data_IF_335285927134
#
_entry.id   IF_335285927134
#
_cell.length_a   1.000
_cell.length_b   1.000
_cell.length_c   1.000
_cell.angle_alpha   90.00
_cell.angle_beta   90.00
_cell.angle_gamma   90.00
#
_symmetry.space_group_name_H-M   'P 1'
#
loop_
_entity.id
_entity.type
_entity.pdbx_description
1 polymer ?
#
# COMPACT_ATOMS: atom_id res chain seq x y z
N UNK A 1 -20.47 18.81 8.07
CA UNK A 1 -19.56 18.02 7.60
C UNK A 1 -20.24 16.64 7.60
N UNK A 2 -20.13 15.81 6.27
CA UNK A 2 -20.34 14.50 6.26
C UNK A 2 -20.13 13.62 7.15
N UNK A 3 -20.50 13.31 7.67
CA UNK A 3 -20.32 11.72 8.84
C UNK A 3 -19.51 10.72 8.33
N UNK A 4 -19.08 9.49 9.14
CA UNK A 4 -17.93 8.28 8.74
C UNK A 4 -18.93 7.64 9.16
N UNK A 5 -20.18 7.68 9.46
CA UNK A 5 -21.25 6.73 9.43
C UNK A 5 -21.72 6.99 7.76
N UNK A 6 -22.37 8.24 7.90
CA UNK A 6 -23.02 8.45 6.30
C UNK A 6 -22.16 7.62 4.95
N UNK A 7 -20.96 8.22 5.24
CA UNK A 7 -19.59 7.14 4.23
C UNK A 7 -19.88 5.62 4.14
N UNK A 8 -19.39 5.35 5.27
CA UNK A 8 -19.56 3.94 5.51
C UNK A 8 -21.11 3.11 4.68
N UNK A 9 -22.36 4.23 4.89
CA UNK A 9 -23.58 3.32 4.77
C UNK A 9 -23.94 3.67 3.16
N UNK A 10 -23.49 4.92 2.55
CA UNK A 10 -22.89 5.10 0.50
C UNK A 10 -21.94 3.92 -0.20
N UNK A 11 -20.69 3.39 0.63
CA UNK A 11 -20.11 2.68 0.63
C UNK A 11 -20.44 1.38 0.35
N UNK A 12 -21.29 0.48 1.52
CA UNK A 12 -22.17 0.07 1.76
C UNK A 12 -23.08 -1.06 1.16
N UNK A 13 -24.34 0.37 0.82
CA UNK A 13 -25.35 0.30 -0.28
C UNK A 13 -24.80 0.15 -1.74
N UNK A 14 -23.72 0.84 -2.23
CA UNK A 14 -22.90 0.60 -3.24
C UNK A 14 -22.81 -0.77 -3.62
N UNK A 15 -21.98 -1.13 -2.92
CA UNK A 15 -21.53 -2.75 -2.75
C UNK A 15 -22.72 -3.77 -2.85
N UNK A 16 -23.56 -3.52 -2.31
CA UNK A 16 -24.45 -4.93 -2.21
C UNK A 16 -25.20 -4.40 -3.10
N UNK A 17 -25.68 -3.42 -3.66
CA UNK A 17 -26.69 -2.90 -5.07
C UNK A 17 -25.87 -2.84 -6.39
N UNK A 18 -24.52 -3.19 -6.28
CA UNK A 18 -24.22 -3.23 -7.39
C UNK A 18 -23.62 -2.24 -7.87
N UNK A 19 -24.20 -1.03 -7.43
CA UNK A 19 -24.33 1.26 -8.35
C UNK A 19 -22.55 1.22 -8.43
N UNK A 20 -22.72 2.67 -8.85
CA UNK A 20 -21.44 3.07 -8.97
C UNK A 20 -21.68 3.99 -8.19
N UNK A 21 -20.68 4.55 -7.25
CA UNK A 21 -20.91 5.52 -6.01
C UNK A 21 -21.32 6.73 -6.77
N UNK A 22 -20.85 7.10 -8.16
CA UNK A 22 -20.97 8.18 -8.39
C UNK A 22 -22.45 8.34 -9.15
N UNK A 23 -23.25 7.49 -9.61
CA UNK A 23 -24.62 7.26 -9.81
C UNK A 23 -25.72 7.27 -8.33
N UNK A 24 -24.92 7.09 -7.39
CA UNK A 24 -25.77 6.77 -6.00
C UNK A 24 -25.90 8.25 -5.29
N UNK A 25 -24.37 9.01 -5.60
CA UNK A 25 -24.10 10.48 -5.14
C UNK A 25 -25.35 11.47 -5.70
N UNK A 26 -25.22 11.28 -7.35
CA UNK A 26 -25.99 11.53 -8.00
C UNK A 26 -28.05 11.55 -7.45
N UNK A 27 -28.15 10.98 -6.97
CA UNK A 27 -29.78 10.53 -6.89
C UNK A 27 -29.96 10.94 -5.48
N UNK A 28 -28.64 10.60 -4.63
CA UNK A 28 -29.00 11.25 -2.87
C UNK A 28 -28.45 12.99 -3.56
N UNK A 29 -28.63 13.31 -4.21
CA UNK A 29 -28.26 14.68 -4.43
C UNK A 29 -26.83 15.37 -3.71
N UNK A 30 -25.97 14.48 -3.58
CA UNK A 30 -24.76 14.78 -2.87
C UNK A 30 -23.63 14.97 -3.68
N UNK A 31 -23.08 16.27 -3.27
CA UNK A 31 -21.75 16.94 -4.19
C UNK A 31 -20.52 15.51 -4.15
N UNK A 32 -19.74 14.90 -5.07
CA UNK A 32 -19.46 14.17 -5.19
C UNK A 32 -17.49 14.96 -4.22
N UNK A 33 -17.52 16.11 -4.64
CA UNK A 33 -16.04 16.66 -3.77
C UNK A 33 -16.28 16.08 -2.44
N UNK A 34 -17.59 16.46 -1.68
CA UNK A 34 -18.10 16.38 -0.29
C UNK A 34 -18.15 15.31 0.27
N UNK A 35 -17.86 13.82 -0.85
CA UNK A 35 -18.14 12.38 -0.33
C UNK A 35 -16.63 12.16 -0.45
N UNK A 36 -15.89 12.78 -1.44
CA UNK A 36 -14.09 11.98 -1.64
C UNK A 36 -14.14 12.44 -0.64
N UNK A 37 -13.52 13.86 -0.31
CA UNK A 37 -12.79 14.80 1.34
C UNK A 37 -13.52 14.05 2.18
N UNK A 38 -14.70 13.64 2.55
CA UNK A 38 -14.68 13.24 3.78
C UNK A 38 -14.75 11.49 4.01
N UNK A 39 -14.58 10.91 2.34
CA UNK A 39 -14.18 9.72 2.52
C UNK A 39 -12.36 9.42 2.78
N UNK A 40 -11.52 10.89 2.26
CA UNK A 40 -10.35 10.86 2.25
C UNK A 40 -10.14 11.02 3.92
N UNK A 41 -10.75 12.01 4.78
CA UNK A 41 -10.08 12.18 6.19
C UNK A 41 -10.92 11.16 6.81
N UNK A 42 -11.65 9.97 6.75
CA UNK A 42 -11.97 8.78 7.43
C UNK A 42 -11.16 7.89 6.88
N UNK A 43 -10.59 8.02 5.46
CA UNK A 43 -9.43 6.87 5.28
C UNK A 43 -8.55 6.62 6.41
N UNK A 44 -7.50 8.06 6.94
CA UNK A 44 -6.39 8.18 7.57
C UNK A 44 -7.09 7.77 9.10
N UNK A 45 -7.73 7.55 9.95
CA UNK A 45 -8.27 7.17 10.85
C UNK A 45 -8.23 5.50 11.30
N UNK A 46 -8.67 5.07 9.98
CA UNK A 46 -8.52 3.48 9.91
C UNK A 46 -6.91 3.32 9.49
N UNK A 47 -6.04 3.81 9.26
CA UNK A 47 -4.52 3.40 9.00
C UNK A 47 -3.72 4.50 10.35
N UNK A 48 -4.29 4.87 10.92
CA UNK A 48 -3.87 5.02 12.24
C UNK A 48 -3.77 4.31 13.50
N UNK A 49 -4.57 2.92 12.80
CA UNK A 49 -4.42 1.80 13.30
C UNK A 49 -3.57 0.84 12.16
N UNK A 50 -2.75 1.44 11.07
CA UNK A 50 -1.49 0.95 10.50
C UNK A 50 -0.92 -0.04 11.65
N UNK A 51 -1.12 -1.35 11.21
CA UNK A 51 -0.73 -2.41 11.79
C UNK A 51 0.42 -2.24 12.82
N UNK A 52 0.14 -2.44 13.36
CA UNK A 52 1.12 -2.40 14.81
C UNK A 52 2.41 -3.48 14.88
N UNK A 53 3.47 -3.02 14.82
CA UNK A 53 4.66 -3.56 14.68
C UNK A 53 4.62 -4.90 15.09
N UNK A 54 4.66 -6.60 14.33
CA UNK A 54 4.32 -7.40 15.72
C UNK A 54 6.06 -7.82 15.79
N UNK A 55 6.37 -7.03 16.80
CA UNK A 55 8.22 -7.40 17.22
C UNK A 55 8.67 -9.09 17.45
N UNK A 56 9.20 -9.42 16.80
CA UNK A 56 9.60 -10.52 16.95
C UNK A 56 10.57 -11.01 17.68
N UNK A 57 10.21 -11.30 18.70
CA UNK A 57 12.09 -11.60 19.91
C UNK A 57 12.28 -12.71 19.35
N UNK A 58 13.55 -13.32 19.17
CA UNK A 58 14.31 -14.19 19.04
C UNK A 58 13.98 -15.60 20.10
N UNK A 59 13.60 -16.30 19.70
CA UNK A 59 13.10 -17.41 20.40
C UNK A 59 12.13 -17.59 21.08
N UNK A 60 11.22 -16.44 20.98
CA UNK A 60 9.99 -16.48 21.58
C UNK A 60 8.78 -17.18 21.17
N UNK A 61 7.86 -17.86 21.77
CA UNK A 61 6.96 -18.62 21.28
C UNK A 61 5.84 -18.34 20.62
N UNK A 62 5.39 -18.27 19.13
CA UNK A 62 4.78 -17.69 18.35
C UNK A 62 2.96 -18.03 19.32
N UNK A 63 2.60 -16.99 19.34
CA UNK A 63 1.38 -16.94 19.55
C UNK A 63 0.42 -16.64 18.41
N UNK A 64 -0.55 -17.38 17.70
CA UNK A 64 -1.18 -16.77 16.67
C UNK A 64 -2.16 -15.63 17.04
N UNK A 65 -2.17 -14.37 17.07
CA UNK A 65 -3.80 -13.91 17.15
C UNK A 65 -4.70 -13.86 15.94
N UNK A 66 -5.77 -13.99 16.42
CA UNK A 66 -6.57 -14.76 16.11
C UNK A 66 -6.88 -13.21 15.04
N UNK A 67 -6.21 -12.81 13.13
CA UNK A 67 -6.61 -12.07 12.74
C UNK A 67 -8.16 -12.22 12.39
N UNK A 68 -8.86 -10.59 13.09
CA UNK A 68 -10.35 -10.65 12.03
C UNK A 68 -9.81 -10.62 10.36
N UNK A 69 -11.07 -11.10 9.80
CA UNK A 69 -10.80 -11.39 8.47
C UNK A 69 -10.68 -10.14 7.84
N UNK A 70 -9.73 -9.35 7.31
CA UNK A 70 -9.32 -8.30 6.48
C UNK A 70 -9.75 -9.16 4.82
N UNK A 71 -10.88 -8.42 4.41
CA UNK A 71 -11.10 -9.00 3.09
C UNK A 71 -9.67 -8.25 2.20
N UNK A 72 -8.81 -9.63 1.69
CA UNK A 72 -7.76 -8.70 0.81
C UNK A 72 -9.09 -9.16 -0.44
N UNK A 73 -9.02 -8.19 -0.73
CA UNK A 73 -9.40 -7.84 -2.59
C UNK A 73 -7.99 -8.70 -2.61
N UNK A 74 -8.59 -10.10 -3.91
CA UNK A 74 -7.57 -9.98 -4.33
C UNK A 74 -7.43 -8.75 -6.02
N UNK A 75 -6.28 -7.77 -5.89
CA UNK A 75 -5.91 -7.22 -7.09
C UNK A 75 -5.42 -8.40 -8.13
N UNK A 76 -5.98 -8.11 -8.96
CA UNK A 76 -5.58 -8.94 -10.08
C UNK A 76 -4.44 -8.01 -10.19
N UNK A 77 -3.55 -9.15 -9.96
CA UNK A 77 -1.65 -8.98 -10.50
C UNK A 77 -1.60 -8.34 -11.76
N UNK A 78 -2.02 -7.32 -12.12
CA UNK A 78 -1.14 -6.48 -13.34
C UNK A 78 -0.25 -6.25 -12.50
N UNK A 79 1.42 -6.67 -13.48
CA UNK A 79 2.73 -6.89 -13.58
C UNK A 79 2.63 -4.59 -13.43
N UNK A 80 2.74 -4.48 -12.79
CA UNK A 80 2.69 -2.80 -12.55
C UNK A 80 4.52 -3.42 -12.28
N UNK A 81 5.19 -2.96 -13.32
CA UNK A 81 6.59 -2.51 -12.96
C UNK A 81 6.83 -1.44 -12.03
N UNK A 82 7.40 -2.13 -11.12
CA UNK A 82 8.01 -1.47 -9.52
C UNK A 82 9.26 -0.70 -10.20
N UNK A 83 8.84 0.65 -10.84
CA UNK A 83 9.41 1.74 -11.41
C UNK A 83 9.03 2.89 -11.12
N UNK A 84 10.22 3.06 -9.94
CA UNK A 84 9.70 3.91 -8.72
C UNK A 84 11.54 4.57 -8.40
N UNK A 85 11.01 6.04 -8.01
CA UNK A 85 12.55 6.44 -7.40
C UNK A 85 13.14 5.78 -5.73
N UNK A 86 13.81 5.08 -6.02
CA UNK A 86 14.33 3.89 -5.25
C UNK A 86 16.21 4.78 -5.12
N UNK A 87 16.24 3.61 -3.65
CA UNK A 87 17.92 4.48 -3.21
C UNK A 87 18.43 2.98 -2.57
N UNK A 88 19.19 2.88 -3.39
CA UNK A 88 20.15 1.48 -3.25
C UNK A 88 21.54 1.93 -2.14
N UNK A 89 21.70 0.80 -1.21
CA UNK A 89 23.19 1.05 -0.83
C UNK A 89 24.13 0.15 -0.54
N UNK A 90 25.29 0.35 -1.01
CA UNK A 90 26.34 -1.24 -1.28
C UNK A 90 27.25 -0.68 -0.71
N UNK A 91 28.75 -1.60 -0.24
CA UNK A 91 29.73 -1.39 -0.10
C UNK A 91 30.85 -2.12 -1.10
N UNK A 92 31.70 -1.23 -1.21
CA UNK A 92 32.66 -1.47 -2.14
C UNK A 92 33.55 -2.53 -1.52
N UNK A 93 34.16 -3.27 -1.89
CA UNK A 93 35.38 -4.52 -1.75
C UNK A 93 36.76 -3.36 -0.99
N UNK A 94 36.99 -2.15 -1.04
CA UNK A 94 37.56 -0.90 -0.25
C UNK A 94 37.31 -0.91 1.02
N UNK A 95 35.57 -1.34 1.43
CA UNK A 95 35.08 -0.57 2.41
C UNK A 95 34.00 0.29 2.07
N UNK A 96 34.10 1.10 1.16
CA UNK A 96 33.61 2.44 0.81
C UNK A 96 32.27 1.95 0.59
N UNK A 97 31.31 2.91 1.36
CA UNK A 97 29.98 3.01 1.12
C UNK A 97 29.67 3.70 -0.34
N UNK A 98 28.57 3.15 -0.94
CA UNK A 98 28.16 4.03 -1.93
C UNK A 98 26.39 4.03 -1.91
N UNK A 99 25.92 5.20 -2.37
CA UNK A 99 24.28 5.45 -2.20
C UNK A 99 24.21 5.59 -3.57
N UNK A 100 23.11 5.06 -4.49
CA UNK A 100 22.20 5.30 -5.56
C UNK A 100 21.08 5.74 -5.39
N UNK A 101 20.70 6.71 -5.69
CA UNK A 101 19.08 7.21 -5.84
C UNK A 101 18.96 7.61 -6.83
N UNK A 102 17.94 7.75 -7.27
CA UNK A 102 16.83 7.81 -8.72
C UNK A 102 15.92 6.64 -9.28
N UNK A 103 15.14 7.15 -9.93
CA UNK A 103 14.02 6.28 -10.55
C UNK A 103 14.66 4.70 -11.38
N UNK A 104 14.32 3.93 -11.20
CA UNK A 104 15.53 2.82 -11.23
C UNK A 104 14.46 1.86 -11.87
N UNK A 105 14.54 1.46 -13.22
CA UNK A 105 13.98 0.43 -14.11
C UNK A 105 14.28 -1.13 -13.78
N UNK A 106 13.52 -2.16 -13.43
CA UNK A 106 14.06 -3.36 -13.06
C UNK A 106 15.44 -3.65 -13.59
N UNK A 107 15.32 -4.06 -14.54
CA UNK A 107 16.37 -3.95 -15.48
C UNK A 107 18.21 -3.63 -15.03
N UNK A 108 17.45 -1.97 -14.56
CA UNK A 108 19.13 -1.38 -14.05
C UNK A 108 19.46 -1.90 -12.71
N UNK A 109 18.37 -2.27 -11.66
CA UNK A 109 18.48 -3.02 -10.96
C UNK A 109 18.97 -4.26 -10.64
N UNK A 110 18.67 -5.25 -11.96
CA UNK A 110 18.97 -6.20 -11.84
C UNK A 110 20.47 -6.26 -12.06
N UNK A 111 21.06 -5.31 -13.25
CA UNK A 111 22.34 -5.62 -13.81
C UNK A 111 23.41 -4.44 -12.24
N UNK A 112 22.74 -3.98 -11.70
CA UNK A 112 23.55 -3.73 -10.57
C UNK A 112 24.03 -4.34 -9.63
N UNK A 113 22.85 -5.71 -8.86
CA UNK A 113 22.90 -6.85 -8.27
C UNK A 113 23.86 -7.47 -8.60
N UNK A 114 23.94 -7.99 -10.24
CA UNK A 114 24.53 -8.54 -10.65
C UNK A 114 26.41 -8.27 -10.52
N UNK A 115 26.36 -7.01 -10.95
CA UNK A 115 27.76 -6.20 -11.54
C UNK A 115 28.01 -6.44 -9.83
N UNK A 116 27.18 -6.45 -8.78
CA UNK A 116 28.21 -6.31 -7.52
C UNK A 116 28.07 -7.71 -6.86
N UNK A 117 27.36 -8.97 -7.21
CA UNK A 117 27.28 -9.51 -6.52
C UNK A 117 28.87 -11.01 -7.27
N UNK A 118 29.86 -10.27 -7.95
CA UNK A 118 31.46 -10.71 -7.85
C UNK A 118 30.84 -12.29 -8.88
N UNK A 119 29.72 -12.18 -9.96
CA UNK A 119 29.90 -13.98 -10.58
C UNK A 119 31.11 -13.18 -12.12
N UNK A 120 32.47 -12.98 -11.56
CA UNK A 120 33.02 -13.07 -12.84
C UNK A 120 33.41 -14.56 -12.71
N UNK A 121 33.30 -15.05 -14.07
CA UNK A 121 34.11 -16.10 -14.56
C UNK A 121 35.54 -15.47 -14.69
#
# INVERSE_FOLDING_TARGET
MMSKEEVAEIITYCREHKVRQCDRLKELGIAAWRFYDARRKYASESEKQGGEFLQLTPGGTFVPSPMSSGRTRKSKTQSESITGNLSIEMRTVSGTMMRIQGEMSPQIIRTIIESASGSHV
#
